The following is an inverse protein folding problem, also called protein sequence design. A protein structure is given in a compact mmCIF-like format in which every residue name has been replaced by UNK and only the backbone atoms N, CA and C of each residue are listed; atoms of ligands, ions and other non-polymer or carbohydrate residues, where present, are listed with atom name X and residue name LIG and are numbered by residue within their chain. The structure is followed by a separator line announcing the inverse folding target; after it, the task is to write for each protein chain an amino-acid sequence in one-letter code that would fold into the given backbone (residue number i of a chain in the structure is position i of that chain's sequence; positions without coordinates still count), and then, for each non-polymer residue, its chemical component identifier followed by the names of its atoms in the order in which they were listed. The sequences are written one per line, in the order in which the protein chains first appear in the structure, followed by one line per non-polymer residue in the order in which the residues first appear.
data_IF_009602268144
#
_entry.id   IF_009602268144
#
_cell.length_a   1.000
_cell.length_b   1.000
_cell.length_c   1.000
_cell.angle_alpha   90.00
_cell.angle_beta   90.00
_cell.angle_gamma   90.00
#
_symmetry.space_group_name_H-M   'P 1'
#
loop_
_entity.id
_entity.type
_entity.pdbx_description
1 polymer ?
#
# COMPACT_ATOMS: atom_id res chain seq x y z
N UNK A 1 -9.91 7.71 12.31
CA UNK A 1 -8.83 7.06 12.07
C UNK A 1 -8.38 6.49 10.70
N UNK A 2 -8.13 6.80 9.41
CA UNK A 2 -7.85 6.22 7.73
C UNK A 2 -7.43 4.52 8.46
N UNK A 3 -7.96 4.17 7.74
CA UNK A 3 -7.79 2.49 7.85
C UNK A 3 -6.48 2.32 7.03
N UNK A 4 -6.35 2.88 6.14
CA UNK A 4 -5.77 2.60 5.27
C UNK A 4 -3.99 3.22 5.54
N UNK A 5 -4.16 4.53 6.54
CA UNK A 5 -2.91 4.70 7.32
C UNK A 5 -2.12 4.13 8.39
N UNK A 6 -3.16 3.46 9.08
CA UNK A 6 -3.26 2.47 9.91
C UNK A 6 -2.08 1.24 9.55
N UNK A 7 -2.81 0.63 8.21
CA UNK A 7 -1.99 -0.42 7.34
C UNK A 7 -0.44 0.05 7.12
N UNK A 8 -0.62 1.23 6.40
CA UNK A 8 0.85 1.93 6.32
C UNK A 8 1.94 1.71 7.56
N UNK A 9 1.45 2.51 8.48
CA UNK A 9 2.16 2.56 9.99
C UNK A 9 2.46 1.57 10.82
N UNK A 10 1.45 0.23 10.41
CA UNK A 10 1.74 -1.13 10.69
C UNK A 10 2.95 -1.81 10.23
N UNK A 11 2.79 -1.34 8.76
CA UNK A 11 3.93 -2.04 7.86
C UNK A 11 5.13 -1.31 8.04
N UNK A 12 5.40 -0.09 8.20
CA UNK A 12 6.55 0.97 8.09
C UNK A 12 6.74 0.70 9.60
N UNK A 13 5.77 0.50 10.48
CA UNK A 13 6.56 0.13 12.01
C UNK A 13 6.88 -1.10 12.10
N UNK A 14 7.40 -2.27 11.21
CA UNK A 14 7.39 -3.49 10.96
C UNK A 14 6.54 -4.28 12.03
N UNK A 15 5.76 -3.83 12.32
CA UNK A 15 4.65 -4.41 13.27
C UNK A 15 2.99 -5.79 12.82
N UNK A 16 3.74 -5.43 11.14
CA UNK A 16 3.22 -6.62 10.32
C UNK A 16 4.16 -7.26 8.90
N UNK A 17 3.91 -8.17 8.77
CA UNK A 17 4.70 -8.84 7.57
C UNK A 17 4.13 -8.24 6.02
N UNK A 18 5.17 -8.71 5.30
CA UNK A 18 4.26 -7.68 3.78
C UNK A 18 2.51 -8.66 3.61
N UNK A 19 2.45 -10.01 3.45
CA UNK A 19 1.72 -10.85 3.69
C UNK A 19 0.49 -10.56 4.03
N UNK A 20 0.53 -10.19 5.60
CA UNK A 20 -0.37 -9.29 6.29
C UNK A 20 -1.20 -8.01 6.06
N UNK A 21 0.00 -7.24 5.59
CA UNK A 21 -0.40 -5.94 4.82
C UNK A 21 -0.92 -5.83 3.52
N UNK A 22 -0.48 -7.28 2.48
CA UNK A 22 -1.22 -6.94 1.27
C UNK A 22 -2.50 -7.53 1.65
N UNK A 23 -2.95 -8.56 2.18
CA UNK A 23 -4.29 -8.79 2.10
C UNK A 23 -4.97 -8.37 2.78
N UNK A 24 -4.28 -7.52 4.23
CA UNK A 24 -5.43 -6.06 4.56
C UNK A 24 -5.79 -5.18 3.69
N UNK A 25 -4.74 -4.61 3.10
CA UNK A 25 -5.07 -3.21 1.65
C UNK A 25 -5.71 -3.75 0.89
N UNK A 26 -5.85 -5.05 -0.01
CA UNK A 26 -6.56 -5.90 -1.02
C UNK A 26 -7.99 -5.77 -0.31
N UNK A 27 -8.36 -6.28 0.97
CA UNK A 27 -9.53 -6.58 1.89
C UNK A 27 -10.39 -4.70 1.78
N UNK A 28 -9.72 -4.05 2.21
CA UNK A 28 -10.38 -2.72 2.53
C UNK A 28 -10.52 -1.91 1.14
N UNK A 29 -9.55 -2.04 0.33
CA UNK A 29 -10.22 -1.76 -1.20
C UNK A 29 -10.50 -2.30 -1.58
N UNK A 30 -11.46 -3.51 -1.82
CA UNK A 30 -12.06 -4.34 -2.15
C UNK A 30 -13.44 -3.58 -1.65
N UNK A 31 -13.31 -3.59 0.06
CA UNK A 31 -14.98 -3.43 0.24
C UNK A 31 -15.25 -1.74 -0.08
N UNK A 32 -14.22 -0.83 0.02
CA UNK A 32 -14.51 0.39 0.13
C UNK A 32 -14.99 0.55 -1.78
N UNK A 33 -14.72 -0.12 -2.79
CA UNK A 33 -15.21 -0.31 -3.95
C UNK A 33 -16.13 -0.56 -4.32
N UNK A 34 -17.10 -1.47 -3.35
CA UNK A 34 -18.15 -2.70 -3.27
C UNK A 34 -19.43 -1.21 -2.58
N UNK A 35 -18.55 -1.05 -1.17
CA UNK A 35 -19.76 0.02 -0.88
C UNK A 35 -19.27 1.33 -0.96
N UNK A 36 -19.38 1.69 -2.74
CA UNK A 36 -19.30 2.96 -3.53
C UNK A 36 -18.78 3.75 -2.66
N UNK A 37 -17.58 3.97 -1.83
CA UNK A 37 -16.93 5.22 -1.00
C UNK A 37 -16.46 6.21 -2.52
N UNK A 38 -17.12 7.22 -2.26
CA UNK A 38 -16.11 7.76 -3.90
C UNK A 38 -14.74 8.28 -3.74
N UNK A 39 -14.23 8.01 -4.06
CA UNK A 39 -12.68 8.38 -3.69
C UNK A 39 -12.47 9.53 -5.15
N UNK A 40 -11.68 10.64 -4.71
CA UNK A 40 -11.55 11.16 -5.62
C UNK A 40 -10.26 10.51 -6.61
N UNK A 41 -9.82 11.00 -8.19
CA UNK A 41 -8.81 10.38 -8.76
C UNK A 41 -7.53 10.30 -8.39
N UNK A 42 -7.00 11.13 -7.55
CA UNK A 42 -6.34 11.21 -7.07
C UNK A 42 -5.87 9.78 -5.91
N UNK A 43 -6.93 9.77 -4.88
CA UNK A 43 -6.88 8.41 -4.12
C UNK A 43 -6.01 7.15 -4.78
N UNK A 44 -7.08 6.77 -5.94
CA UNK A 44 -6.92 5.70 -7.31
C UNK A 44 -5.96 5.53 -7.55
N UNK A 45 -5.05 6.64 -7.67
CA UNK A 45 -3.13 6.35 -8.04
C UNK A 45 -2.94 6.03 -7.05
N UNK A 46 -3.20 6.35 -5.56
CA UNK A 46 -2.37 6.08 -4.99
C UNK A 46 -2.40 4.42 -4.56
N UNK A 47 -3.85 4.13 -4.41
CA UNK A 47 -4.23 2.57 -4.52
C UNK A 47 -3.23 1.81 -5.78
N UNK A 48 -3.49 2.13 -6.88
CA UNK A 48 -2.73 1.88 -8.47
C UNK A 48 -1.08 1.69 -8.07
N UNK A 49 -0.33 2.09 -7.29
CA UNK A 49 1.00 2.42 -6.70
C UNK A 49 1.41 1.62 -5.77
N UNK A 50 0.60 1.14 -5.00
CA UNK A 50 0.63 0.50 -3.67
C UNK A 50 0.59 -1.05 -4.52
N UNK A 51 -0.58 -1.27 -5.38
CA UNK A 51 -0.88 -2.38 -5.49
C UNK A 51 0.69 -2.36 -6.68
N UNK A 52 0.89 -1.72 -7.57
CA UNK A 52 2.29 -1.54 -8.39
C UNK A 52 3.72 -2.39 -8.03
N UNK A 53 3.52 -1.44 -6.49
CA UNK A 53 4.96 -1.63 -5.88
C UNK A 53 5.19 -3.30 -5.29
N UNK A 54 3.88 -3.64 -4.63
CA UNK A 54 3.64 -4.82 -4.33
C UNK A 54 4.12 -5.96 -5.23
N UNK A 55 3.11 -5.89 -6.62
CA UNK A 55 3.57 -6.85 -7.63
C UNK A 55 5.10 -6.75 -8.00
N UNK A 56 5.93 -5.64 -8.32
CA UNK A 56 7.07 -5.62 -8.51
C UNK A 56 7.93 -6.44 -7.41
N UNK A 57 7.33 -5.81 -6.07
CA UNK A 57 8.45 -6.76 -4.89
C UNK A 57 8.10 -8.41 -5.05
N UNK A 58 6.71 -8.86 -5.25
CA UNK A 58 6.60 -10.35 -5.45
C UNK A 58 7.30 -11.54 -6.84
N UNK A 59 7.38 -10.24 -7.76
CA UNK A 59 7.86 -10.96 -9.07
C UNK A 59 9.55 -10.16 -9.56
N UNK A 60 10.39 -10.90 -8.90
CA UNK A 60 11.92 -10.30 -9.18
C UNK A 60 12.67 -10.10 -10.16
N UNK A 61 11.48 -10.83 -11.76
CA UNK A 61 11.72 -10.68 -12.82
C UNK A 61 11.24 -9.26 -13.84
N UNK A 62 10.47 -8.46 -13.08
CA UNK A 62 10.17 -7.08 -13.03
C UNK A 62 11.08 -6.17 -12.74
N UNK A 63 11.61 -6.62 -11.78
CA UNK A 63 12.80 -5.70 -10.92
C UNK A 63 13.14 -5.78 -10.18
N UNK A 64 14.38 -7.18 -10.15
CA UNK A 64 15.40 -7.73 -8.97
C UNK A 64 15.87 -6.81 -7.78
N UNK A 65 16.29 -5.47 -7.87
CA UNK A 65 16.73 -4.87 -7.16
C UNK A 65 14.95 -4.46 -6.04
N UNK A 66 13.78 -4.52 -6.57
CA UNK A 66 13.47 -4.17 -5.16
C UNK A 66 12.59 -5.03 -4.55
N UNK A 67 13.02 -5.20 -3.45
CA UNK A 67 13.12 -6.09 -2.13
C UNK A 67 12.05 -5.59 -1.19
N UNK A 68 11.75 -6.41 -0.53
CA UNK A 68 11.09 -5.82 0.71
C UNK A 68 11.16 -4.67 1.37
N UNK A 69 12.70 -4.34 1.46
CA UNK A 69 12.97 -3.11 2.42
C UNK A 69 12.65 -1.91 1.42
N UNK A 70 13.03 -1.96 -0.07
CA UNK A 70 12.17 -1.13 -1.25
C UNK A 70 10.96 -0.61 -1.07
N UNK A 71 9.93 -2.18 -1.37
CA UNK A 71 8.69 -1.56 -0.83
C UNK A 71 7.97 -1.16 0.45
N UNK A 72 8.93 -1.46 1.56
CA UNK A 72 8.47 -0.14 3.20
C UNK A 72 9.19 1.09 2.55
N UNK A 73 9.88 1.48 2.18
CA UNK A 73 10.60 2.93 1.72
C UNK A 73 9.66 3.49 0.77
N UNK A 74 9.07 3.15 -0.62
CA UNK A 74 7.52 3.21 -1.11
C UNK A 74 6.78 3.28 -0.53
N UNK A 75 6.37 2.39 0.27
CA UNK A 75 4.97 2.78 0.89
C UNK A 75 5.21 4.33 2.31
N UNK A 76 6.35 3.98 2.89
CA UNK A 76 6.86 5.29 3.43
C UNK A 76 6.67 6.68 3.08
N UNK A 77 7.28 6.52 1.28
CA UNK A 77 7.18 8.22 0.46
C UNK A 77 5.56 8.35 0.28
N UNK A 78 4.69 7.22 0.43
CA UNK A 78 3.14 7.30 -0.57
C UNK A 78 2.36 7.77 1.15
N UNK A 79 2.84 7.37 2.20
CA UNK A 79 2.48 7.72 3.24
C UNK A 79 2.52 9.16 3.46
N UNK A 80 3.78 9.49 3.51
CA UNK A 80 4.21 11.15 3.22
C UNK A 80 3.31 12.11 2.38
N UNK A 81 3.67 11.65 1.31
CA UNK A 81 3.08 12.29 -0.08
C UNK A 81 1.19 12.72 0.44
N UNK A 82 0.91 11.52 0.81
CA UNK A 82 -1.04 11.34 0.33
C UNK A 82 -1.40 12.23 2.07
N UNK A 83 -0.35 12.18 3.57
CA UNK A 83 -1.55 11.93 4.55
C UNK A 83 -0.20 12.77 5.44
N UNK A 84 0.81 13.65 4.77
CA UNK A 84 1.58 14.75 5.42
C UNK A 84 2.26 14.39 6.58
N UNK A 85 2.59 13.06 6.68
CA UNK A 85 3.64 12.83 7.91
C UNK A 85 5.09 11.93 7.67
#
# INVERSE_FOLDING_TARGET
MNAYLQLFRRLNGKQIPIGEFEKGFAEKWRRDRDEKTSYDPRFHRLIDRVFTSLDVCDDPEIDPAFDEDRLREEVALLTHVWFGE
#
